data_IF_225815353836
#
_entry.id   IF_225815353836
#
_cell.length_a   1.000
_cell.length_b   1.000
_cell.length_c   1.000
_cell.angle_alpha   90.00
_cell.angle_beta   90.00
_cell.angle_gamma   90.00
#
_symmetry.space_group_name_H-M   'P 1'
#
loop_
_entity.id
_entity.type
_entity.pdbx_description
1 polymer ?
#
# COMPACT_ATOMS: atom_id res chain seq x y z
N UNK A 1 -18.53 -26.31 -24.14
CA UNK A 1 -19.33 -25.94 -24.77
C UNK A 1 -20.71 -25.33 -24.14
N UNK A 2 -21.74 -24.33 -24.56
CA UNK A 2 -22.67 -23.73 -23.72
C UNK A 2 -22.08 -22.35 -22.73
N UNK A 3 -21.96 -21.13 -22.68
CA UNK A 3 -22.99 -20.53 -23.97
C UNK A 3 -23.63 -19.66 -23.12
N UNK A 4 -23.87 -18.37 -22.93
CA UNK A 4 -24.70 -17.49 -22.54
C UNK A 4 -23.45 -16.05 -22.79
N UNK A 5 -24.28 -15.04 -23.59
CA UNK A 5 -23.96 -14.07 -23.96
C UNK A 5 -25.42 -13.31 -23.98
N UNK A 6 -25.47 -11.92 -23.15
CA UNK A 6 -26.34 -10.85 -23.44
C UNK A 6 -25.72 -9.32 -22.78
N UNK A 7 -26.10 -8.28 -23.87
CA UNK A 7 -25.54 -6.97 -23.86
C UNK A 7 -26.52 -5.81 -23.15
N UNK A 8 -26.00 -4.79 -22.48
CA UNK A 8 -27.09 -3.91 -21.74
C UNK A 8 -27.23 -2.72 -22.96
N UNK A 9 -27.78 -1.19 -22.59
CA UNK A 9 -28.72 -0.47 -21.21
C UNK A 9 -29.87 -0.14 -21.79
N UNK A 10 -30.26 0.76 -20.63
CA UNK A 10 -31.37 1.77 -21.20
C UNK A 10 -31.26 2.69 -19.97
N UNK A 11 -31.04 3.89 -21.00
CA UNK A 11 -31.38 5.64 -20.59
C UNK A 11 -32.82 5.83 -20.03
N UNK A 12 -32.49 6.51 -18.29
CA UNK A 12 -33.67 7.52 -18.37
C UNK A 12 -32.83 8.59 -17.48
N UNK A 13 -32.69 10.00 -18.51
CA UNK A 13 -33.74 11.27 -18.02
C UNK A 13 -33.50 12.44 -16.62
N UNK A 14 -32.81 13.59 -16.73
CA UNK A 14 -33.12 14.81 -16.45
C UNK A 14 -34.11 14.91 -15.02
N UNK A 15 -33.47 16.15 -14.24
CA UNK A 15 -33.86 16.78 -13.59
C UNK A 15 -32.78 18.05 -12.56
N UNK A 16 -32.38 19.06 -13.53
CA UNK A 16 -32.62 20.49 -13.51
C UNK A 16 -32.28 20.93 -12.19
N UNK A 17 -31.28 21.75 -12.51
CA UNK A 17 -31.42 22.73 -11.26
C UNK A 17 -30.39 23.89 -11.62
N UNK A 18 -30.55 25.39 -12.07
CA UNK A 18 -28.92 25.84 -12.26
C UNK A 18 -29.38 27.31 -11.40
N UNK A 19 -28.28 28.10 -11.15
CA UNK A 19 -27.71 29.14 -10.61
C UNK A 19 -26.63 29.38 -9.73
N UNK A 20 -25.95 30.10 -9.39
CA UNK A 20 -25.72 31.47 -9.00
C UNK A 20 -24.52 32.59 -10.12
N UNK A 21 -24.40 33.22 -10.60
CA UNK A 21 -23.88 34.56 -11.29
C UNK A 21 -22.61 35.21 -10.24
N UNK A 22 -21.61 35.23 -11.00
CA UNK A 22 -20.23 36.31 -10.75
C UNK A 22 -21.26 37.75 -10.97
N UNK A 23 -20.08 38.67 -10.23
CA UNK A 23 -19.96 40.48 -10.84
C UNK A 23 -18.32 40.58 -10.93
N UNK A 24 -17.47 40.70 -11.61
CA UNK A 24 -16.40 41.69 -11.29
C UNK A 24 -16.49 43.15 -11.01
N UNK A 25 -15.91 43.62 -10.67
CA UNK A 25 -15.61 45.17 -10.38
C UNK A 25 -13.70 44.36 -10.26
N UNK A 26 -12.80 45.79 -10.13
CA UNK A 26 -13.00 47.19 -10.89
C UNK A 26 -11.33 47.39 -10.27
N UNK A 27 -10.62 48.31 -11.32
CA UNK A 27 -8.90 48.78 -10.99
C UNK A 27 -8.97 49.75 -10.62
N UNK A 28 -7.68 50.13 -9.87
CA UNK A 28 -7.53 51.30 -9.11
C UNK A 28 -6.05 51.12 -8.52
N UNK A 29 -5.21 52.43 -9.04
CA UNK A 29 -3.95 52.28 -9.34
C UNK A 29 -3.32 53.03 -8.14
N UNK A 30 -1.57 52.57 -7.80
CA UNK A 30 -0.52 52.84 -7.56
C UNK A 30 -0.21 53.65 -5.98
N UNK A 31 0.20 53.28 -5.18
CA UNK A 31 1.21 54.22 -5.09
C UNK A 31 2.77 52.70 -3.97
N UNK A 32 4.22 53.15 -4.39
CA UNK A 32 4.76 51.92 -3.93
C UNK A 32 5.75 52.46 -2.57
N UNK A 33 6.26 52.40 -1.51
CA UNK A 33 6.91 52.48 -0.67
C UNK A 33 7.16 51.23 0.68
N UNK A 34 8.33 51.16 1.31
CA UNK A 34 8.86 49.95 0.74
C UNK A 34 9.13 48.86 2.66
N UNK A 35 9.47 47.55 2.30
CA UNK A 35 10.23 46.49 3.37
C UNK A 35 8.80 45.61 3.62
N UNK A 36 9.15 44.62 2.99
CA UNK A 36 8.02 43.38 3.25
C UNK A 36 8.85 42.92 3.54
N UNK A 37 9.25 42.06 4.74
CA UNK A 37 10.09 40.44 5.49
C UNK A 37 9.49 39.33 4.72
N UNK A 38 10.22 39.06 3.62
CA UNK A 38 10.03 37.29 3.01
C UNK A 38 9.38 36.31 4.09
N UNK A 39 7.83 36.20 4.54
CA UNK A 39 7.56 35.46 4.29
C UNK A 39 7.25 34.33 3.35
N UNK A 40 8.35 33.28 3.43
CA UNK A 40 8.33 32.31 2.84
C UNK A 40 6.87 31.99 2.89
N UNK A 41 5.59 32.21 2.07
CA UNK A 41 4.76 31.32 1.62
C UNK A 41 4.77 29.87 1.19
N UNK A 42 5.48 29.44 1.96
CA UNK A 42 5.46 27.60 1.17
C UNK A 42 3.98 27.62 0.68
N UNK A 43 3.36 27.16 -0.22
CA UNK A 43 2.32 26.81 -0.58
C UNK A 43 2.56 24.90 0.18
N UNK A 44 2.05 24.79 0.98
CA UNK A 44 2.26 23.40 1.53
C UNK A 44 1.17 22.43 0.51
N UNK A 45 2.43 22.76 -0.50
CA UNK A 45 2.87 20.99 -1.36
C UNK A 45 2.05 19.64 -0.58
N UNK A 46 0.52 19.11 -0.76
CA UNK A 46 0.13 17.72 -0.07
C UNK A 46 1.69 16.77 -0.60
N UNK A 47 1.97 16.24 0.37
CA UNK A 47 2.85 15.12 0.38
C UNK A 47 2.55 13.90 -0.91
N UNK A 48 3.45 13.93 -1.80
CA UNK A 48 3.43 12.83 -2.98
C UNK A 48 3.77 11.81 -2.78
N UNK A 49 3.12 10.76 -3.26
CA UNK A 49 3.45 9.06 -2.84
C UNK A 49 3.85 8.50 -4.15
N UNK A 50 5.10 7.63 -4.23
CA UNK A 50 4.59 6.71 -5.34
C UNK A 50 4.62 5.52 -5.04
N UNK A 51 3.62 4.87 -5.79
CA UNK A 51 3.15 3.19 -5.73
C UNK A 51 4.30 2.43 -6.94
N UNK A 52 4.70 1.92 -6.44
CA UNK A 52 5.70 1.07 -7.81
C UNK A 52 5.08 -0.46 -8.11
N UNK A 53 5.27 -0.74 -9.47
CA UNK A 53 4.16 -2.04 -9.24
C UNK A 53 5.51 -2.91 -10.85
N UNK A 54 5.93 -4.01 -9.99
CA UNK A 54 7.34 -4.92 -10.74
C UNK A 54 6.33 -6.21 -10.89
N UNK A 55 7.55 -7.18 -11.49
CA UNK A 55 7.25 -8.55 -11.87
C UNK A 55 8.87 -8.99 -11.22
N UNK A 56 8.59 -9.60 -10.08
CA UNK A 56 10.08 -9.93 -9.94
C UNK A 56 10.20 -11.75 -10.01
N UNK A 57 11.14 -11.61 -10.19
CA UNK A 57 11.51 -13.44 -11.17
C UNK A 57 12.24 -13.93 -9.47
N UNK A 58 12.65 -15.15 -9.69
CA UNK A 58 13.86 -15.51 -9.20
C UNK A 58 14.90 -15.00 -8.98
N UNK A 59 15.46 -13.86 -9.88
CA UNK A 59 16.92 -13.12 -10.11
C UNK A 59 17.04 -11.82 -9.18
N UNK A 60 16.75 -12.25 -7.99
CA UNK A 60 16.99 -10.88 -7.02
C UNK A 60 17.84 -9.63 -7.25
N UNK A 61 18.90 -9.57 -8.47
CA UNK A 61 20.03 -8.71 -9.07
C UNK A 61 19.09 -8.21 -10.01
N UNK A 62 18.42 -8.84 -10.74
CA UNK A 62 17.76 -8.06 -11.78
C UNK A 62 16.05 -7.36 -11.14
N UNK A 63 15.43 -7.93 -10.08
CA UNK A 63 14.59 -7.34 -9.54
C UNK A 63 14.99 -6.42 -8.60
N UNK A 64 16.25 -5.98 -7.95
CA UNK A 64 16.48 -4.97 -7.59
C UNK A 64 17.23 -3.91 -8.92
N UNK A 65 17.47 -4.19 -9.53
CA UNK A 65 17.78 -2.94 -10.72
C UNK A 65 16.61 -2.29 -11.01
N UNK A 66 15.71 -2.72 -11.25
CA UNK A 66 13.69 -3.17 -11.86
C UNK A 66 13.37 -2.35 -10.86
N UNK A 67 13.40 -2.52 -9.72
CA UNK A 67 12.66 -1.35 -7.67
C UNK A 67 14.15 -0.33 -7.92
N UNK A 68 14.66 -0.16 -8.27
CA UNK A 68 16.14 0.61 -8.24
C UNK A 68 15.52 2.12 -9.06
N UNK A 69 15.82 1.49 -10.05
CA UNK A 69 15.07 2.33 -11.09
C UNK A 69 13.76 3.43 -10.78
N UNK A 70 12.53 2.64 -10.65
CA UNK A 70 11.19 3.29 -10.03
C UNK A 70 11.41 3.98 -9.01
N UNK A 71 12.27 3.21 -7.99
CA UNK A 71 12.60 4.34 -6.66
C UNK A 71 13.29 5.63 -7.04
N UNK A 72 14.38 5.69 -7.80
CA UNK A 72 14.77 6.74 -8.71
C UNK A 72 14.16 7.72 -9.30
N UNK A 73 13.08 6.82 -9.89
CA UNK A 73 11.87 8.07 -10.95
C UNK A 73 11.45 8.32 -9.62
N UNK A 74 10.53 7.71 -9.10
CA UNK A 74 10.14 8.25 -7.92
C UNK A 74 10.61 9.97 -7.14
N UNK A 75 11.95 9.59 -6.89
CA UNK A 75 12.41 10.58 -6.07
C UNK A 75 12.46 11.97 -7.37
N UNK A 76 13.06 11.51 -8.99
CA UNK A 76 13.28 12.21 -9.81
C UNK A 76 11.67 13.07 -9.80
N UNK A 77 10.47 12.58 -9.69
CA UNK A 77 8.92 13.43 -9.72
C UNK A 77 8.84 13.17 -8.55
N UNK A 78 9.63 13.82 -7.36
CA UNK A 78 9.08 14.51 -6.08
C UNK A 78 8.04 13.58 -4.92
N UNK A 79 8.41 12.39 -5.10
CA UNK A 79 8.17 12.12 -4.04
C UNK A 79 8.50 12.05 -3.13
N UNK A 80 7.73 11.54 -1.59
CA UNK A 80 8.79 11.58 -0.16
C UNK A 80 8.84 10.31 -0.21
N UNK A 81 7.64 9.60 -0.47
CA UNK A 81 7.87 7.91 0.09
C UNK A 81 7.43 6.95 -1.48
N UNK A 82 8.33 6.38 -1.54
CA UNK A 82 7.90 4.96 -3.02
C UNK A 82 7.32 3.66 -1.66
N UNK A 83 6.49 2.69 -2.24
CA UNK A 83 5.54 1.80 -1.51
C UNK A 83 6.28 0.64 -3.36
N UNK A 84 7.10 -0.84 -2.18
CA UNK A 84 7.38 -1.52 -3.23
C UNK A 84 6.13 -2.46 -3.00
N UNK A 85 6.15 -3.91 -4.22
CA UNK A 85 5.33 -5.05 -3.39
C UNK A 85 5.38 -5.58 -2.70
N UNK A 86 4.77 -6.61 -2.12
CA UNK A 86 5.29 -7.90 -1.49
C UNK A 86 6.10 -8.96 -2.65
N UNK A 87 7.07 -9.62 -1.71
CA UNK A 87 8.25 -10.17 -2.47
C UNK A 87 8.78 -9.52 -3.94
N UNK A 88 9.08 -8.04 -3.42
CA UNK A 88 10.11 -7.68 -4.61
C UNK A 88 11.44 -7.90 -4.39
N UNK A 89 11.90 -8.65 -3.49
CA UNK A 89 13.67 -9.25 -3.51
C UNK A 89 13.05 -10.24 -4.31
N UNK A 90 12.28 -11.22 -4.31
CA UNK A 90 12.23 -12.53 -5.46
C UNK A 90 10.46 -12.76 -5.28
N UNK A 91 10.59 -13.97 -6.37
CA UNK A 91 9.13 -14.82 -6.21
C UNK A 91 10.15 -16.22 -6.95
N UNK A 92 9.75 -17.16 -5.88
CA UNK A 92 10.61 -18.19 -6.12
C UNK A 92 9.51 -19.42 -6.65
N UNK A 93 10.60 -20.47 -7.85
CA UNK A 93 9.37 -21.27 -7.70
C UNK A 93 9.14 -22.50 -6.72
N UNK A 94 9.96 -22.65 -6.00
CA UNK A 94 8.99 -23.54 -4.58
C UNK A 94 9.84 -22.93 -3.37
N UNK A 95 8.92 -23.85 -2.73
CA UNK A 95 9.70 -23.39 -0.93
C UNK A 95 11.10 -23.32 -0.82
N UNK A 96 12.01 -24.58 -1.53
CA UNK A 96 13.04 -24.65 -1.26
C UNK A 96 13.84 -23.82 -1.92
N UNK A 97 13.84 -22.65 -2.95
CA UNK A 97 14.25 -21.90 -3.73
C UNK A 97 14.45 -20.43 -2.87
N UNK A 98 12.66 -20.49 -2.48
CA UNK A 98 12.67 -19.75 -1.23
C UNK A 98 13.52 -19.82 0.12
N UNK A 99 13.36 -20.32 0.90
CA UNK A 99 14.43 -20.69 2.20
C UNK A 99 16.00 -20.41 1.51
N UNK A 100 16.20 -21.02 -0.07
CA UNK A 100 17.62 -20.33 -0.06
C UNK A 100 17.84 -19.18 -0.45
N UNK A 101 17.29 -18.46 -1.08
CA UNK A 101 17.35 -17.15 -1.59
C UNK A 101 16.91 -15.88 -0.61
N UNK A 102 16.35 -16.59 0.65
CA UNK A 102 15.73 -15.55 2.02
C UNK A 102 17.28 -15.21 2.55
N UNK A 103 16.40 -13.43 3.19
CA UNK A 103 17.84 -12.88 3.68
C UNK A 103 17.39 -12.47 5.02
N UNK A 104 18.56 -12.72 6.52
CA UNK A 104 18.06 -11.89 7.21
C UNK A 104 17.97 -10.02 7.30
N UNK A 105 17.65 -9.45 7.88
CA UNK A 105 17.84 -8.25 7.80
C UNK A 105 19.14 -7.56 7.66
N UNK A 106 20.12 -8.05 8.41
CA UNK A 106 21.20 -7.61 8.02
C UNK A 106 21.61 -7.96 6.91
N UNK A 107 21.01 -8.28 5.92
CA UNK A 107 21.55 -9.42 4.45
C UNK A 107 22.09 -7.68 3.53
N UNK A 108 22.87 -8.64 2.46
CA UNK A 108 23.29 -7.87 1.49
C UNK A 108 22.24 -6.79 0.62
N UNK A 109 21.43 -7.51 0.50
CA UNK A 109 19.63 -7.21 -0.64
C UNK A 109 19.47 -5.98 0.30
N UNK A 110 19.21 -5.83 1.73
CA UNK A 110 18.46 -4.94 2.55
C UNK A 110 19.46 -3.72 2.68
N UNK A 111 20.60 -4.23 2.36
CA UNK A 111 22.25 -2.99 2.70
C UNK A 111 21.58 -2.36 1.57
N UNK A 112 21.27 -2.92 0.19
CA UNK A 112 21.50 -2.23 -0.56
C UNK A 112 20.42 -1.17 -0.99
N UNK A 113 18.89 -1.65 -0.34
CA UNK A 113 17.97 -0.84 -0.20
C UNK A 113 18.18 0.26 1.18
N UNK A 114 18.85 0.03 1.88
CA UNK A 114 19.18 1.56 2.66
C UNK A 114 20.24 2.22 2.43
N UNK A 115 21.15 1.62 1.33
CA UNK A 115 21.84 2.70 0.20
C UNK A 115 21.08 3.37 -0.71
N UNK A 116 19.91 2.75 -1.87
CA UNK A 116 19.10 3.08 -2.60
C UNK A 116 18.01 4.48 -1.59
N UNK A 117 17.54 4.13 -0.60
CA UNK A 117 16.65 5.24 0.30
C UNK A 117 17.98 6.54 0.67
N UNK A 118 19.08 6.53 1.06
CA UNK A 118 20.02 7.52 1.13
C UNK A 118 20.18 8.39 -0.01
N UNK A 119 20.39 7.87 -1.01
CA UNK A 119 21.14 8.65 -2.80
C UNK A 119 19.96 9.06 -2.70
N UNK A 120 18.54 8.74 -2.74
CA UNK A 120 17.25 9.36 -3.32
C UNK A 120 16.90 10.12 -2.30
N UNK A 121 17.07 10.28 -0.80
CA UNK A 121 16.91 10.95 0.01
C UNK A 121 15.51 10.52 0.59
N UNK A 122 14.50 9.41 0.13
CA UNK A 122 13.26 9.03 -0.46
C UNK A 122 12.71 8.25 1.26
N UNK A 123 11.42 8.09 1.63
CA UNK A 123 11.40 6.85 2.16
C UNK A 123 11.04 5.69 1.62
N UNK A 124 11.15 4.52 2.15
CA UNK A 124 10.69 3.39 1.47
C UNK A 124 10.06 2.31 2.28
N UNK A 125 8.80 2.08 1.37
CA UNK A 125 7.78 0.95 1.79
C UNK A 125 8.43 -0.16 1.21
N UNK A 126 9.21 -1.23 2.19
CA UNK A 126 9.24 -2.57 1.15
C UNK A 126 8.27 -3.72 1.62
N UNK A 127 7.36 -3.96 0.64
CA UNK A 127 6.36 -4.06 0.83
C UNK A 127 6.09 -5.96 1.38
N UNK A 128 7.24 -6.78 1.21
CA UNK A 128 6.93 -8.46 1.83
C UNK A 128 8.78 -8.51 2.08
N UNK A 129 9.97 -8.47 2.52
CA UNK A 129 10.97 -9.49 2.37
C UNK A 129 11.07 -10.71 2.93
N UNK A 130 11.59 -11.38 1.94
CA UNK A 130 11.79 -12.86 2.41
C UNK A 130 12.78 -12.81 3.65
N UNK A 131 12.61 -12.77 4.99
CA UNK A 131 13.55 -12.70 6.49
C UNK A 131 13.33 -13.95 6.44
N UNK A 132 14.81 -14.39 7.23
CA UNK A 132 15.54 -15.08 7.69
C UNK A 132 15.55 -14.94 9.45
N UNK A 133 14.29 -14.96 9.56
CA UNK A 133 14.32 -14.36 11.65
C UNK A 133 15.40 -14.88 11.99
N UNK A 134 15.39 -14.48 13.92
CA UNK A 134 16.45 -15.08 14.65
C UNK A 134 16.29 -16.25 15.11
N UNK A 135 14.78 -17.07 14.96
CA UNK A 135 14.17 -18.60 15.24
C UNK A 135 14.82 -18.85 13.70
N UNK A 136 15.15 -18.64 12.94
CA UNK A 136 15.59 -19.34 11.25
C UNK A 136 16.38 -21.06 12.26
N UNK A 137 17.43 -20.83 12.68
CA UNK A 137 18.19 -21.94 13.01
C UNK A 137 16.93 -22.99 13.31
N UNK A 138 16.07 -23.15 14.50
CA UNK A 138 15.49 -23.96 14.93
C UNK A 138 14.19 -23.92 13.73
N UNK A 139 13.28 -23.16 12.87
CA UNK A 139 12.20 -23.51 12.61
C UNK A 139 12.63 -23.86 10.98
N UNK A 140 13.82 -23.34 10.55
CA UNK A 140 14.05 -23.16 9.30
C UNK A 140 12.76 -23.14 7.90
N UNK A 141 12.26 -21.71 9.13
CA UNK A 141 10.69 -21.22 7.98
C UNK A 141 11.66 -19.58 7.85
N UNK A 142 10.81 -18.87 6.97
CA UNK A 142 11.15 -17.68 6.78
C UNK A 142 9.46 -16.57 7.53
N UNK A 143 9.93 -15.06 7.93
CA UNK A 143 8.95 -14.04 7.29
C UNK A 143 8.75 -13.63 6.32
N UNK A 144 7.72 -12.76 5.60
CA UNK A 144 7.13 -12.21 5.21
C UNK A 144 6.92 -10.95 5.38
N UNK A 145 8.31 -9.99 5.24
CA UNK A 145 8.97 -8.96 6.28
C UNK A 145 8.23 -7.46 5.35
N UNK A 146 7.50 -7.00 6.06
CA UNK A 146 7.32 -5.47 5.37
C UNK A 146 8.09 -4.39 6.19
N UNK A 147 8.90 -4.31 5.65
CA UNK A 147 9.73 -3.23 6.60
C UNK A 147 10.16 -1.95 5.76
N UNK A 148 9.70 -1.15 6.85
CA UNK A 148 9.93 0.82 6.50
C UNK A 148 11.34 1.46 6.96
N UNK A 149 12.35 1.98 5.86
CA UNK A 149 12.76 2.71 5.58
C UNK A 149 12.92 3.98 5.65
N UNK A 150 13.66 5.07 6.61
CA UNK A 150 13.43 6.11 6.30
C UNK A 150 14.72 6.78 5.56
N UNK A 151 14.55 8.18 5.19
CA UNK A 151 15.28 8.70 3.81
C UNK A 151 16.59 8.71 4.05
N UNK A 152 17.07 8.75 5.62
CA UNK A 152 18.64 8.20 6.29
C UNK A 152 18.70 6.55 5.73
N UNK A 153 18.16 6.19 5.31
CA UNK A 153 18.66 4.73 5.34
C UNK A 153 18.20 3.76 6.47
N UNK A 154 17.57 3.69 7.73
CA UNK A 154 17.30 3.42 8.92
C UNK A 154 15.64 2.36 8.90
N UNK A 155 16.14 1.27 9.08
CA UNK A 155 14.76 0.88 9.56
C UNK A 155 13.92 1.23 10.81
N UNK A 156 12.93 1.85 10.46
CA UNK A 156 11.98 2.92 11.33
C UNK A 156 11.10 1.78 11.90
N UNK A 157 10.65 0.92 11.17
CA UNK A 157 9.51 -0.67 11.67
C UNK A 157 9.52 -1.68 10.91
N UNK A 158 9.39 -2.87 11.12
CA UNK A 158 9.18 -3.83 10.33
C UNK A 158 7.69 -4.46 10.84
N UNK A 159 6.55 -5.11 9.97
CA UNK A 159 6.01 -6.08 10.42
C UNK A 159 6.03 -7.44 9.62
N UNK A 160 6.10 -8.41 10.25
CA UNK A 160 6.04 -9.53 9.75
C UNK A 160 4.35 -9.92 9.62
N UNK A 161 4.06 -10.69 8.10
CA UNK A 161 2.40 -11.35 7.71
C UNK A 161 1.89 -12.30 9.17
N UNK A 162 1.01 -11.73 9.44
CA UNK A 162 0.42 -12.22 10.64
C UNK A 162 -0.79 -13.11 9.79
N UNK A 163 -1.42 -13.25 8.82
CA UNK A 163 -2.37 -14.02 8.18
C UNK A 163 -1.71 -14.83 6.98
N UNK A 164 -1.05 -15.80 7.14
CA UNK A 164 -0.83 -16.34 5.55
C UNK A 164 -1.80 -17.20 4.90
N UNK A 165 -1.60 -17.18 3.04
CA UNK A 165 -2.46 -17.47 2.62
C UNK A 165 -2.57 -19.08 2.34
N UNK A 166 -3.42 -19.95 2.86
CA UNK A 166 -3.52 -20.95 3.04
C UNK A 166 -4.79 -21.53 2.41
N UNK A 167 -5.12 -21.55 0.83
CA UNK A 167 -5.59 -21.71 0.48
C UNK A 167 -6.29 -22.88 -0.30
N UNK A 168 -6.92 -23.48 -0.63
CA UNK A 168 -7.32 -23.85 -2.20
C UNK A 168 -8.02 -23.24 -2.93
N UNK A 169 -8.00 -22.96 -4.15
CA UNK A 169 -9.11 -22.42 -5.32
C UNK A 169 -9.39 -23.48 -6.23
N UNK A 170 -10.50 -23.51 -6.67
CA UNK A 170 -10.93 -24.75 -7.84
C UNK A 170 -10.46 -24.15 -9.10
N UNK A 171 -9.56 -24.85 -9.74
CA UNK A 171 -8.89 -24.52 -11.10
C UNK A 171 -7.43 -24.10 -11.06
N UNK A 172 -6.87 -23.99 -9.02
CA UNK A 172 -5.36 -23.76 -8.61
C UNK A 172 -5.01 -24.74 -8.07
N UNK A 173 -3.79 -24.70 -8.28
CA UNK A 173 -3.08 -26.08 -7.50
C UNK A 173 -3.09 -25.20 -5.90
N UNK A 174 -3.18 -25.92 -4.91
CA UNK A 174 -3.09 -25.34 -3.28
C UNK A 174 -2.21 -24.27 -3.58
N UNK A 175 -2.01 -23.47 -2.78
CA UNK A 175 -1.31 -22.28 -1.83
C UNK A 175 -1.36 -22.43 -0.58
N UNK A 176 -0.31 -23.17 -0.15
CA UNK A 176 -0.21 -22.96 1.43
C UNK A 176 1.56 -22.25 1.84
N UNK A 177 1.11 -20.96 2.03
CA UNK A 177 2.27 -20.07 2.18
C UNK A 177 3.18 -20.50 3.60
N UNK A 178 1.97 -21.49 4.60
CA UNK A 178 3.32 -21.71 5.48
C UNK A 178 3.90 -23.01 5.85
N UNK A 179 4.12 -23.64 4.36
CA UNK A 179 5.15 -24.42 4.53
C UNK A 179 6.79 -24.13 4.57
N UNK A 180 6.74 -22.77 4.01
CA UNK A 180 8.36 -22.10 4.04
C UNK A 180 8.18 -21.11 5.04
N UNK A 181 6.83 -21.01 5.34
CA UNK A 181 6.67 -19.28 6.18
C UNK A 181 6.03 -19.11 7.52
N UNK A 182 6.75 -18.28 8.53
CA UNK A 182 5.98 -18.21 10.22
C UNK A 182 4.85 -17.09 9.79
N UNK A 183 3.38 -17.27 10.35
CA UNK A 183 3.29 -16.11 10.90
C UNK A 183 3.78 -14.96 11.59
N UNK A 184 3.69 -14.10 11.17
CA UNK A 184 4.01 -12.93 12.52
C UNK A 184 3.74 -12.96 13.73
N UNK A 185 3.91 -12.55 14.74
CA UNK A 185 3.77 -12.74 16.14
C UNK A 185 2.74 -11.68 16.81
N UNK A 186 2.61 -10.42 15.76
CA UNK A 186 2.22 -9.18 16.63
C UNK A 186 1.67 -7.93 15.74
N UNK A 187 1.20 -7.16 15.74
CA UNK A 187 0.50 -5.96 14.83
C UNK A 187 1.42 -4.97 15.33
N UNK A 188 1.66 -4.00 14.79
CA UNK A 188 3.01 -2.89 14.99
C UNK A 188 1.96 -1.32 15.04
N UNK A 189 2.38 -0.58 15.82
CA UNK A 189 1.33 0.67 15.62
C UNK A 189 2.02 1.37 14.86
N UNK A 190 0.94 2.51 13.93
CA UNK A 190 0.79 3.36 13.31
C UNK A 190 2.19 3.88 12.95
N UNK A 191 3.34 4.34 12.15
CA UNK A 191 4.32 4.99 12.34
C UNK A 191 4.53 6.23 11.34
N UNK A 192 5.05 7.08 12.10
CA UNK A 192 4.92 8.76 11.71
C UNK A 192 5.83 8.77 10.28
N UNK A 193 5.42 8.93 8.98
CA UNK A 193 6.28 9.64 8.08
C UNK A 193 5.92 10.66 7.73
N UNK A 194 6.83 10.90 6.64
CA UNK A 194 6.21 12.30 5.78
C UNK A 194 5.31 12.62 5.01
N UNK A 195 4.26 11.55 4.52
CA UNK A 195 2.80 11.30 3.93
C UNK A 195 2.15 10.77 5.37
N UNK A 196 2.32 10.95 6.72
CA UNK A 196 1.00 10.56 7.61
C UNK A 196 1.74 9.31 8.18
N UNK A 197 0.36 8.90 9.01
CA UNK A 197 0.79 7.91 9.90
C UNK A 197 0.29 6.57 9.20
N UNK A 198 1.56 5.90 9.06
CA UNK A 198 0.99 4.40 7.98
C UNK A 198 0.94 2.61 8.93
N UNK A 199 0.27 2.34 9.07
CA UNK A 199 -0.53 1.07 9.47
C UNK A 199 -0.04 0.25 8.20
N UNK A 200 1.15 -0.91 8.71
CA UNK A 200 1.66 -1.73 8.14
C UNK A 200 0.77 -3.30 8.16
N UNK A 201 0.23 -3.87 7.06
CA UNK A 201 -0.05 -5.08 6.57
C UNK A 201 0.46 -5.82 5.35
N UNK A 202 -0.02 -6.89 5.20
CA UNK A 202 0.88 -7.56 3.80
C UNK A 202 -0.14 -8.60 3.24
N UNK A 203 -0.79 -8.26 1.95
CA UNK A 203 -1.69 -8.66 1.02
C UNK A 203 -2.87 -9.51 1.44
N UNK A 204 -2.66 -10.94 2.20
CA UNK A 204 -4.44 -11.94 2.77
C UNK A 204 -4.24 -10.69 4.17
N UNK A 205 -3.55 -10.09 4.90
CA UNK A 205 -4.05 -9.78 5.91
C UNK A 205 -5.34 -8.76 5.36
N UNK A 206 -5.43 -8.55 4.01
CA UNK A 206 -6.22 -7.44 3.69
C UNK A 206 -8.15 -8.21 3.61
N UNK A 207 -7.70 -9.41 4.18
CA UNK A 207 -9.13 -10.19 4.04
C UNK A 207 -9.55 -10.17 5.18
N UNK A 208 -8.81 -9.45 6.50
CA UNK A 208 -9.39 -9.28 7.98
C UNK A 208 -9.74 -8.18 8.14
N UNK A 209 -10.94 -7.73 8.04
CA UNK A 209 -10.84 -6.74 8.87
C UNK A 209 -10.86 -5.72 10.33
N UNK A 210 -10.71 -6.46 10.91
CA UNK A 210 -10.05 -6.64 12.37
C UNK A 210 -8.67 -5.82 12.31
N UNK A 211 -8.08 -6.42 11.45
CA UNK A 211 -6.64 -5.75 11.39
C UNK A 211 -6.82 -4.66 10.78
N UNK A 212 -7.39 -4.05 9.74
CA UNK A 212 -7.48 -2.60 9.43
C UNK A 212 -8.13 -2.01 10.34
N UNK A 213 -9.46 -2.01 10.80
CA UNK A 213 -10.08 -1.73 11.95
C UNK A 213 -8.95 -1.35 13.67
N UNK A 214 -8.29 -2.37 13.76
CA UNK A 214 -7.03 -2.10 14.56
C UNK A 214 -6.17 -1.14 14.37
N UNK A 215 -5.55 -1.01 13.17
CA UNK A 215 -4.91 -0.21 12.64
C UNK A 215 -5.30 1.53 12.84
N UNK A 216 -6.71 1.46 12.73
CA UNK A 216 -7.60 2.52 12.55
C UNK A 216 -7.45 3.17 13.98
N UNK A 217 -7.97 2.43 14.22
CA UNK A 217 -8.09 2.84 16.30
C UNK A 217 -6.50 2.85 16.65
N UNK A 218 -5.72 2.36 16.40
CA UNK A 218 -4.17 2.90 17.00
C UNK A 218 -3.65 4.15 16.27
N UNK A 219 -4.71 4.60 15.20
CA UNK A 219 -4.16 6.37 14.62
C UNK A 219 -4.01 6.21 13.49
N UNK A 220 -3.98 5.33 12.55
CA UNK A 220 -3.54 4.89 11.38
C UNK A 220 -4.20 6.26 10.37
N UNK A 221 -3.34 6.38 9.34
CA UNK A 221 -4.18 7.64 8.03
C UNK A 221 -4.39 7.13 7.09
N UNK A 222 -3.28 6.09 6.89
CA UNK A 222 -2.80 5.48 5.14
C UNK A 222 -2.57 4.06 6.01
N UNK A 223 -3.29 2.84 5.34
CA UNK A 223 -3.15 1.64 5.64
C UNK A 223 -2.50 0.87 4.31
N UNK A 224 -1.46 -0.15 4.35
CA UNK A 224 -0.60 -0.68 3.67
C UNK A 224 -1.24 -1.94 3.02
N UNK A 225 -1.41 -2.53 2.05
CA UNK A 225 -1.58 -3.60 1.41
C UNK A 225 -0.68 -4.12 0.26
N UNK A 226 0.87 -4.07 0.34
CA UNK A 226 1.41 -4.47 -0.46
C UNK A 226 1.08 -5.81 -0.76
N UNK A 227 1.10 -6.33 -2.40
CA UNK A 227 0.88 -7.61 -2.40
C UNK A 227 1.00 -8.24 -3.85
N UNK A 228 1.46 -9.73 -3.67
CA UNK A 228 1.26 -10.34 -4.89
C UNK A 228 0.02 -11.10 -5.46
N UNK A 229 -0.87 -10.92 -5.50
CA UNK A 229 -2.56 -11.06 -5.84
C UNK A 229 -2.79 -12.18 -7.27
N UNK A 230 -2.87 -13.20 -7.16
CA UNK A 230 -3.31 -14.16 -8.30
C UNK A 230 -4.43 -13.74 -9.13
N UNK A 231 -4.23 -14.04 -10.26
CA UNK A 231 -4.85 -13.87 -11.22
C UNK A 231 -6.41 -13.94 -11.42
N UNK A 232 -6.39 -14.86 -10.60
CA UNK A 232 -8.31 -15.39 -10.32
C UNK A 232 -8.51 -14.74 -9.13
N UNK A 233 -7.87 -14.23 -8.48
CA UNK A 233 -8.24 -13.37 -6.85
C UNK A 233 -8.78 -12.44 -6.92
N UNK A 234 -7.66 -11.63 -8.34
CA UNK A 234 -7.35 -10.01 -8.51
C UNK A 234 -8.34 -9.69 -8.91
N UNK A 235 -9.31 -9.72 -10.49
CA UNK A 235 -9.94 -9.62 -10.84
C UNK A 235 -11.41 -8.89 -10.18
N UNK A 236 -11.95 -10.45 -8.96
CA UNK A 236 -12.81 -10.56 -8.27
C UNK A 236 -12.67 -9.59 -6.72
N UNK A 237 -11.59 -9.33 -6.22
CA UNK A 237 -11.56 -9.24 -4.85
C UNK A 237 -10.72 -7.88 -4.76
N UNK A 238 -9.40 -7.60 -5.43
CA UNK A 238 -8.35 -6.39 -5.35
C UNK A 238 -8.67 -5.17 -5.33
N UNK A 239 -9.58 -4.60 -5.65
CA UNK A 239 -9.92 -3.03 -5.65
C UNK A 239 -11.37 -3.27 -4.85
N UNK A 240 -12.49 -4.30 -4.35
CA UNK A 240 -13.25 -4.35 -3.56
C UNK A 240 -12.81 -4.39 -2.61
N UNK A 241 -11.74 -5.05 -2.10
CA UNK A 241 -11.18 -5.03 -0.74
C UNK A 241 -10.45 -4.06 0.03
N UNK A 242 -9.46 -3.66 -1.43
CA UNK A 242 -8.98 -2.53 -1.20
C UNK A 242 -9.78 -1.00 -0.80
N UNK A 243 -10.80 -1.41 -1.65
CA UNK A 243 -11.63 0.05 -1.08
C UNK A 243 -12.88 -0.27 0.41
N UNK A 244 -13.15 -1.36 0.33
CA UNK A 244 -13.73 -1.59 1.57
C UNK A 244 -12.81 -0.99 2.57
N UNK A 245 -11.71 -0.90 2.93
CA UNK A 245 -10.92 -1.03 3.90
C UNK A 245 -9.95 0.73 3.98
N UNK A 246 -10.42 1.24 2.95
CA UNK A 246 -10.28 2.99 2.74
C UNK A 246 -11.77 3.23 3.69
N UNK A 247 -12.74 2.80 3.16
CA UNK A 247 -14.50 3.04 3.55
C UNK A 247 -14.30 3.33 4.99
N UNK A 248 -14.20 1.89 5.52
CA UNK A 248 -14.72 1.40 6.81
C UNK A 248 -13.78 1.82 7.80
N UNK A 249 -12.70 2.05 7.19
CA UNK A 249 -11.27 2.51 8.21
C UNK A 249 -11.65 4.56 7.97
N UNK A 250 -11.97 4.71 7.42
CA UNK A 250 -11.94 6.44 6.63
C UNK A 250 -10.33 6.79 6.62
N UNK A 251 -9.45 5.74 6.02
CA UNK A 251 -7.82 5.99 5.71
C UNK A 251 -7.32 5.93 4.31
N UNK A 252 -6.42 6.65 3.72
CA UNK A 252 -5.87 6.02 2.74
C UNK A 252 -5.48 4.90 2.89
N UNK A 253 -5.84 3.93 1.33
CA UNK A 253 -5.54 2.63 1.18
C UNK A 253 -4.18 2.72 -0.22
N UNK A 254 -2.52 2.24 0.51
CA UNK A 254 -1.44 2.35 -0.32
C UNK A 254 -1.30 0.91 -0.43
N UNK A 255 -1.32 0.59 -1.76
CA UNK A 255 -1.29 -1.08 -2.44
C UNK A 255 -0.42 -1.15 -3.37
N UNK A 256 0.83 -1.25 -2.84
CA UNK A 256 1.87 -1.92 -4.57
C UNK A 256 1.85 -3.39 -4.39
N UNK A 257 1.17 -3.57 -5.84
CA UNK A 257 1.43 -5.08 -6.58
C UNK A 257 2.55 -5.79 -7.44
N UNK A 258 2.50 -6.66 -7.11
CA UNK A 258 3.08 -7.57 -8.48
C UNK A 258 2.60 -7.49 -9.57
N UNK A 259 2.79 -7.80 -10.71
CA UNK A 259 1.64 -7.88 -12.24
C UNK A 259 2.82 -8.71 -13.01
N UNK A 260 1.91 -9.13 -13.87
CA UNK A 260 2.29 -10.11 -15.17
C UNK A 260 3.02 -11.47 -14.66
N UNK A 261 3.59 -12.29 -15.72
CA UNK A 261 4.31 -13.74 -15.28
C UNK A 261 5.78 -13.75 -14.83
N UNK A 262 6.07 -14.50 -13.49
CA UNK A 262 7.04 -14.48 -12.81
C UNK A 262 7.85 -15.32 -12.80
N UNK A 263 6.99 -16.47 -13.70
CA UNK A 263 8.07 -18.02 -13.73
C UNK A 263 6.69 -18.62 -14.49
N UNK A 264 6.74 -20.06 -14.39
CA UNK A 264 5.83 -20.88 -15.33
C UNK A 264 4.40 -20.90 -15.06
N UNK A 265 4.48 -21.28 -13.91
CA UNK A 265 3.82 -21.90 -12.63
C UNK A 265 2.97 -20.78 -11.90
N UNK A 266 3.76 -19.35 -11.83
CA UNK A 266 3.07 -18.23 -11.20
C UNK A 266 2.36 -16.72 -11.80
N UNK A 267 1.79 -16.02 -11.91
CA UNK A 267 1.61 -14.75 -12.05
C UNK A 267 0.55 -13.90 -11.32
N UNK A 268 0.25 -12.51 -11.45
CA UNK A 268 -0.16 -11.83 -10.21
C UNK A 268 -1.02 -11.24 -11.35
N UNK A 269 -1.80 -10.15 -10.57
CA UNK A 269 -2.84 -9.54 -11.19
C UNK A 269 -2.59 -7.90 -12.00
N UNK A 270 -1.35 -7.58 -10.59
CA UNK A 270 -0.87 -5.94 -10.76
C UNK A 270 -1.97 -4.94 -10.22
N UNK A 271 -2.27 -4.22 -10.71
CA UNK A 271 -3.77 -2.73 -10.34
C UNK A 271 -3.07 -2.66 -9.29
N UNK A 272 -1.46 -2.12 -8.81
CA UNK A 272 -1.40 -1.34 -7.74
C UNK A 272 -1.78 0.08 -7.64
N UNK A 273 -2.65 0.72 -6.57
CA UNK A 273 -3.40 1.56 -6.63
C UNK A 273 -3.10 2.11 -5.08
N UNK A 274 -3.71 3.43 -5.16
CA UNK A 274 -4.18 4.79 -4.18
C UNK A 274 -5.68 4.66 -3.97
N UNK A 275 -6.21 4.16 -2.90
CA UNK A 275 -7.65 4.62 -2.79
C UNK A 275 -7.71 6.13 -1.49
N UNK A 276 -9.11 6.53 -1.83
CA UNK A 276 -8.75 8.20 -0.47
C UNK A 276 -9.50 7.45 0.47
N UNK A 277 -9.69 7.74 1.71
CA UNK A 277 -10.93 8.03 2.34
C UNK A 277 -12.11 7.62 2.47
N UNK A 278 -12.85 8.35 0.81
CA UNK A 278 -13.97 8.24 0.63
C UNK A 278 -14.03 6.67 -0.10
N UNK A 279 -13.02 6.06 0.01
CA UNK A 279 -13.20 4.74 -1.45
C UNK A 279 -13.23 5.18 -2.69
N UNK A 280 -12.49 6.32 -3.12
CA UNK A 280 -11.98 6.65 -4.80
C UNK A 280 -10.96 6.19 -4.89
N UNK A 281 -10.66 5.53 -6.06
CA UNK A 281 -9.31 4.92 -6.34
C UNK A 281 -8.51 6.62 -6.95
N UNK A 282 -7.63 7.05 -6.09
CA UNK A 282 -6.85 8.38 -7.28
C UNK A 282 -5.60 8.35 -7.89
N UNK A 283 -5.12 7.13 -7.81
CA UNK A 283 -3.91 6.56 -8.91
C UNK A 283 -4.27 5.02 -8.81
N UNK A 284 -3.64 4.96 -10.45
CA UNK A 284 -3.74 3.39 -10.13
C UNK A 284 -2.46 3.00 -11.50
N UNK A 285 -1.89 2.16 -11.81
CA UNK A 285 -0.47 1.47 -12.57
C UNK A 285 -2.06 1.42 -13.35
N UNK A 286 -0.96 1.55 -14.76
CA UNK A 286 -1.27 0.68 -16.33
C UNK A 286 -0.96 -0.87 -16.20
N UNK A 287 -1.29 -1.61 -16.64
CA UNK A 287 -1.11 -2.60 -16.90
C UNK A 287 0.43 -2.95 -16.97
N UNK A 288 1.63 -3.79 -16.77
CA UNK A 288 3.00 -4.11 -16.88
C UNK A 288 3.67 -3.32 -15.46
N UNK A 289 4.50 -3.47 -15.63
CA UNK A 289 5.98 -2.98 -14.48
C UNK A 289 6.10 -1.01 -14.80
N UNK A 290 5.46 -0.29 -13.78
CA UNK A 290 6.04 0.85 -13.21
C UNK A 290 5.63 1.35 -12.05
N UNK A 291 4.97 2.77 -11.99
CA UNK A 291 4.86 3.19 -10.84
C UNK A 291 3.53 4.26 -11.37
N UNK A 292 2.82 4.79 -10.06
CA UNK A 292 1.84 5.28 -10.12
C UNK A 292 2.17 6.49 -9.04
N UNK A 293 1.65 7.70 -9.35
CA UNK A 293 1.65 8.69 -8.05
C UNK A 293 0.42 9.18 -7.84
N UNK A 294 0.15 9.58 -6.20
CA UNK A 294 -1.08 10.39 -5.97
C UNK A 294 -0.69 11.08 -4.67
N UNK A 295 -1.03 12.57 -4.33
CA UNK A 295 -0.81 13.28 -2.96
C UNK A 295 -2.44 12.81 -1.90
N UNK A 296 -1.23 12.87 -1.18
CA UNK A 296 -1.98 12.63 0.17
C UNK A 296 -2.34 14.27 1.00
N UNK A 297 -3.78 14.07 1.15
CA UNK A 297 -4.57 14.97 1.83
C UNK A 297 -5.27 14.33 3.07
N UNK A 298 -4.34 14.69 4.27
CA UNK A 298 -4.76 14.49 5.92
C UNK A 298 -5.60 15.91 5.98
N UNK A 299 -5.80 16.45 5.78
CA UNK A 299 -7.19 17.45 6.33
C UNK A 299 -8.34 17.02 5.64
N UNK A 300 -8.84 16.64 4.24
CA UNK A 300 -9.85 15.91 3.90
C UNK A 300 -9.95 14.57 4.37
N UNK A 301 -9.19 14.04 5.04
CA UNK A 301 -9.33 12.83 5.96
C UNK A 301 -9.68 13.44 7.41
N UNK A 302 -9.29 14.30 7.66
CA UNK A 302 -9.36 14.77 8.98
C UNK A 302 -11.34 14.91 8.89
N UNK A 303 -11.56 15.82 7.75
CA UNK A 303 -12.77 16.14 7.60
C UNK A 303 -14.08 15.47 6.90
N UNK A 304 -13.46 14.64 6.69
CA UNK A 304 -14.59 13.62 6.19
C UNK A 304 -14.55 12.33 7.67
N UNK A 305 -13.96 11.89 8.76
CA UNK A 305 -13.87 11.39 9.75
C UNK A 305 -15.06 12.58 10.87
N UNK A 306 -15.05 14.02 10.89
CA UNK A 306 -15.76 14.98 11.14
C UNK A 306 -17.30 14.71 10.50
N UNK A 307 -17.42 14.77 9.39
CA UNK A 307 -18.27 14.47 8.92
C UNK A 307 -19.19 13.32 8.78
N UNK A 308 -18.64 12.12 9.03
CA UNK A 308 -19.07 11.18 8.82
C UNK A 308 -18.17 9.99 10.23
N UNK A 309 -18.49 10.30 11.70
CA UNK A 309 -18.28 10.14 12.85
C UNK A 309 -18.22 8.33 12.89
N UNK A 310 -17.87 7.67 12.39
CA UNK A 310 -18.66 6.26 12.33
C UNK A 310 -17.80 5.58 13.71
N UNK A 311 -16.35 5.89 13.72
CA UNK A 311 -15.89 5.24 14.92
C UNK A 311 -16.57 6.11 16.24
N UNK A 312 -17.49 6.68 16.37
CA UNK A 312 -17.79 7.08 17.56
C UNK A 312 -19.67 6.79 17.75
N UNK A 313 -19.79 5.96 16.82
CA UNK A 313 -20.91 5.41 16.15
C UNK A 313 -20.49 3.65 16.78
N UNK A 314 -19.56 3.21 16.99
CA UNK A 314 -19.57 1.72 17.32
C UNK A 314 -20.19 1.20 18.63
N UNK A 315 -20.56 0.08 18.22
CA UNK A 315 -21.09 -0.52 19.73
C UNK A 315 -20.36 -1.58 20.41
N UNK A 316 -19.36 -1.16 21.32
CA UNK A 316 -18.64 -2.43 21.72
C UNK A 316 -19.53 -2.49 23.27
N UNK A 317 -20.98 -2.42 23.73
CA UNK A 317 -21.68 -2.82 24.43
C UNK A 317 -22.65 -3.78 23.95
N UNK A 318 -22.45 -4.26 22.55
CA UNK A 318 -22.92 -5.40 21.66
C UNK A 318 -21.87 -6.40 21.02
N UNK A 319 -20.48 -5.77 21.21
CA UNK A 319 -19.69 -7.02 20.22
C UNK A 319 -18.19 -6.78 21.10
N UNK A 320 -18.17 -6.07 21.64
CA UNK A 320 -16.96 -5.93 22.69
C UNK A 320 -16.22 -4.72 21.62
N UNK A 321 -14.55 -5.06 22.45
CA UNK A 321 -13.47 -4.21 21.91
C UNK A 321 -12.99 -4.73 21.09
N UNK A 322 -12.65 -4.16 19.64
CA UNK A 322 -12.17 -4.96 18.51
C UNK A 322 -10.68 -4.93 19.61
N UNK A 323 -10.01 -6.39 19.52
CA UNK A 323 -8.31 -6.27 19.54
C UNK A 323 -7.82 -6.74 20.85
N UNK A 324 -9.03 -6.62 22.21
CA UNK A 324 -9.20 -7.14 23.19
C UNK A 324 -9.89 -8.54 22.17
N UNK A 325 -8.98 -10.27 23.03
CA UNK A 325 -9.93 -11.18 23.32
C UNK A 325 -10.96 -11.10 23.99
N UNK A 326 -12.26 -11.30 23.75
CA UNK A 326 -13.18 -11.60 25.11
C UNK A 326 -12.75 -12.69 26.26
N UNK A 327 -12.37 -11.96 27.64
CA UNK A 327 -12.52 -12.56 28.50
C UNK A 327 -13.03 -13.63 28.74
#
# INVERSE_FOLDING_TARGET
MLGFITRPPHRFLSLLCPGLRIPQLSVLCAQPRPRAMAISSSSCELPLVAVCQVTSTPDKQQNFKTCAELVREAARLGACLAFLPEAFDFIARDPAETLHLSEPLGGKLLEEYTQLARECGLWLSLGGFHERGQDWEQTQKIYNCHVLLNSKGAVVATYRKTHLCDVEIPGQGPMCESNSTMPGPSLESPVSTPAGKIGLAVCYDMRFPELSLALAQAGAEILTYPSAFGSITGPAHWEVLLRARAIETQCYVVAAAQCGRHHEKRASYGHSMVVDPWGTVVARCSEGPGLCLARIDLNYLRQLRRHLPVFQHRRPDLYGNLGHPLS
#
